data_IF_413498042165
#
_entry.id   IF_413498042165
#
_cell.length_a   1.000
_cell.length_b   1.000
_cell.length_c   1.000
_cell.angle_alpha   90.00
_cell.angle_beta   90.00
_cell.angle_gamma   90.00
#
_symmetry.space_group_name_H-M   'P 1'
#
loop_
_entity.id
_entity.type
_entity.pdbx_description
1 polymer ?
#
# COMPACT_ATOMS: atom_id res chain seq x y z
N UNK A 1 2.77 -18.98 -56.60
CA UNK A 1 2.46 -17.71 -57.32
C UNK A 1 1.13 -17.22 -57.15
N UNK A 2 0.36 -15.76 -57.04
CA UNK A 2 -0.86 -15.47 -56.53
C UNK A 2 0.08 -14.78 -55.29
N UNK A 3 -0.02 -13.46 -55.12
CA UNK A 3 -0.57 -11.99 -55.29
C UNK A 3 -1.60 -11.80 -54.88
N UNK A 4 -2.57 -10.68 -54.46
CA UNK A 4 -1.53 -9.83 -53.76
C UNK A 4 -2.41 -8.63 -53.20
N UNK A 5 -2.65 -8.30 -52.20
CA UNK A 5 -2.91 -6.79 -51.42
C UNK A 5 -2.76 -6.59 -50.06
N UNK A 6 -2.35 -5.67 -49.12
CA UNK A 6 -2.23 -3.96 -50.11
C UNK A 6 -3.05 -3.01 -49.02
N UNK A 7 -2.69 -3.21 -47.97
CA UNK A 7 -3.41 -1.97 -46.77
C UNK A 7 -1.92 -1.47 -46.26
N UNK A 8 -2.45 0.36 -46.06
CA UNK A 8 -1.01 0.86 -45.38
C UNK A 8 -1.17 0.91 -43.90
N UNK A 9 -0.54 2.00 -43.21
CA UNK A 9 -0.58 2.12 -41.87
C UNK A 9 -1.68 2.12 -40.96
N UNK A 10 -1.78 1.07 -40.16
CA UNK A 10 -3.32 1.68 -39.26
C UNK A 10 -2.91 2.69 -38.16
N UNK A 11 -3.28 3.45 -38.24
CA UNK A 11 -3.45 4.57 -37.45
C UNK A 11 -4.08 4.09 -35.72
N UNK A 12 -2.74 4.23 -34.96
CA UNK A 12 -3.16 4.49 -33.65
C UNK A 12 -4.83 4.64 -32.80
N UNK A 13 -5.18 3.83 -32.42
CA UNK A 13 -6.30 3.92 -31.59
C UNK A 13 -5.94 3.73 -30.05
N UNK A 14 -5.80 4.88 -29.24
CA UNK A 14 -5.32 5.01 -27.48
C UNK A 14 -7.13 4.59 -27.29
N UNK A 15 -7.10 3.34 -26.40
CA UNK A 15 -8.33 3.27 -25.55
C UNK A 15 -7.76 2.84 -24.27
N UNK A 16 -6.90 3.75 -23.63
CA UNK A 16 -6.74 3.31 -22.16
C UNK A 16 -8.31 3.76 -21.76
N UNK A 17 -8.62 2.96 -20.69
CA UNK A 17 -9.89 2.90 -19.96
C UNK A 17 -9.97 3.38 -18.80
N UNK A 18 -9.99 4.69 -17.88
CA UNK A 18 -10.22 4.58 -16.34
C UNK A 18 -9.64 3.96 -15.05
N UNK A 19 -8.35 3.91 -15.04
CA UNK A 19 -7.90 3.91 -13.64
C UNK A 19 -8.72 4.66 -12.27
N UNK A 20 -9.46 3.86 -11.75
CA UNK A 20 -10.18 4.68 -10.23
C UNK A 20 -9.91 3.17 -9.49
N UNK A 21 -9.56 3.30 -8.28
CA UNK A 21 -9.84 2.60 -7.31
C UNK A 21 -10.32 3.74 -6.32
N UNK A 22 -11.66 3.58 -6.18
CA UNK A 22 -12.53 4.66 -5.75
C UNK A 22 -11.83 5.00 -4.61
N UNK A 23 -11.75 6.05 -3.78
CA UNK A 23 -11.44 6.72 -2.67
C UNK A 23 -12.24 6.32 -1.32
N UNK A 24 -11.78 5.42 -0.57
CA UNK A 24 -13.00 5.01 0.50
C UNK A 24 -13.11 6.06 1.46
N UNK A 25 -13.75 6.22 1.64
CA UNK A 25 -14.32 7.27 2.47
C UNK A 25 -14.71 6.67 4.22
N UNK A 26 -14.21 6.92 5.13
CA UNK A 26 -13.89 6.67 6.78
C UNK A 26 -14.99 7.90 7.27
N UNK A 27 -16.32 6.34 7.43
CA UNK A 27 -17.36 7.19 8.33
C UNK A 27 -16.86 6.68 9.43
N UNK A 28 -16.81 8.28 9.86
CA UNK A 28 -16.21 8.36 11.58
C UNK A 28 -16.97 7.34 12.25
N UNK A 29 -16.61 7.27 13.42
CA UNK A 29 -17.49 6.27 14.72
C UNK A 29 -18.30 7.34 15.81
N UNK A 30 -18.98 7.61 15.46
CA UNK A 30 -20.19 8.20 16.54
C UNK A 30 -19.73 7.83 17.85
N UNK A 31 -18.97 8.59 18.64
CA UNK A 31 -18.70 8.64 19.85
C UNK A 31 -20.43 8.51 20.70
N UNK A 32 -20.53 7.28 21.74
CA UNK A 32 -21.90 7.07 22.93
C UNK A 32 -21.04 7.48 24.05
N UNK A 33 -21.57 8.89 24.42
CA UNK A 33 -20.91 9.08 25.73
C UNK A 33 -21.19 8.61 26.52
N UNK A 34 -20.02 8.48 27.83
CA UNK A 34 -20.31 8.57 29.22
C UNK A 34 -20.33 9.63 30.25
N UNK A 35 -21.19 9.80 30.72
CA UNK A 35 -20.94 11.13 31.05
C UNK A 35 -20.05 10.89 33.10
N UNK A 36 -19.72 12.18 33.13
CA UNK A 36 -18.67 12.06 34.29
C UNK A 36 -18.89 13.17 34.80
N UNK A 37 -19.66 13.45 36.03
CA UNK A 37 -19.86 14.35 37.74
C UNK A 37 -19.52 15.75 36.78
N UNK A 38 -20.37 16.82 37.54
CA UNK A 38 -20.31 18.03 37.95
C UNK A 38 -18.98 18.08 39.59
N UNK A 39 -18.06 18.78 39.33
CA UNK A 39 -17.56 20.12 40.68
C UNK A 39 -16.71 20.92 39.41
N UNK A 40 -17.08 22.22 39.20
CA UNK A 40 -17.73 23.28 40.60
C UNK A 40 -16.99 23.95 41.27
N UNK A 41 -15.93 25.09 40.80
CA UNK A 41 -16.17 26.06 41.51
C UNK A 41 -16.44 27.43 40.42
N UNK A 42 -15.78 28.83 40.66
CA UNK A 42 -16.42 29.84 40.16
C UNK A 42 -15.57 31.23 39.67
N UNK A 43 -15.99 32.20 39.23
CA UNK A 43 -15.59 33.02 39.11
C UNK A 43 -14.43 33.75 37.88
N UNK A 44 -14.46 34.78 37.27
CA UNK A 44 -15.12 36.25 37.45
C UNK A 44 -15.20 36.72 35.64
N UNK A 45 -16.09 37.62 35.76
CA UNK A 45 -16.52 38.30 34.66
C UNK A 45 -15.83 40.00 34.55
N UNK A 46 -15.29 40.03 33.65
CA UNK A 46 -15.72 41.80 33.33
C UNK A 46 -15.29 42.39 32.16
N UNK A 47 -16.40 43.45 31.51
CA UNK A 47 -16.32 43.79 30.18
C UNK A 47 -15.47 45.17 30.01
N UNK A 48 -14.84 45.52 28.94
CA UNK A 48 -15.73 46.80 28.03
C UNK A 48 -15.22 47.46 26.70
N UNK A 49 -15.82 47.32 26.30
CA UNK A 49 -15.76 48.85 25.01
C UNK A 49 -14.98 49.47 24.01
N UNK A 50 -15.39 49.40 23.08
CA UNK A 50 -14.18 50.51 21.90
C UNK A 50 -14.54 51.69 21.79
N UNK A 51 -14.08 52.72 21.30
CA UNK A 51 -14.35 53.36 19.85
C UNK A 51 -13.34 53.58 19.18
N UNK A 52 -14.27 53.63 17.51
CA UNK A 52 -13.57 54.68 16.21
C UNK A 52 -13.62 56.03 16.44
N UNK A 53 -12.79 56.67 15.21
CA UNK A 53 -13.83 57.19 14.27
C UNK A 53 -13.44 57.47 12.62
N UNK A 54 -14.25 57.55 11.95
CA UNK A 54 -14.00 58.39 10.40
C UNK A 54 -13.05 58.71 9.80
N UNK A 55 -12.95 58.45 8.50
CA UNK A 55 -13.45 58.94 6.86
C UNK A 55 -12.97 60.31 6.55
N UNK A 56 -12.33 60.20 5.31
CA UNK A 56 -12.68 61.64 4.17
C UNK A 56 -12.23 60.99 3.04
N UNK A 57 -12.47 60.68 1.73
CA UNK A 57 -12.83 61.78 1.07
C UNK A 57 -12.67 62.16 -0.56
N UNK A 58 -12.58 61.97 -1.85
CA UNK A 58 -11.62 62.29 -2.56
C UNK A 58 -11.71 63.58 -3.61
N UNK A 59 -11.62 63.60 -4.92
CA UNK A 59 -12.66 63.27 -5.75
C UNK A 59 -11.09 63.50 -6.81
N UNK A 60 -11.71 62.96 -8.31
CA UNK A 60 -10.96 62.47 -9.63
C UNK A 60 -11.48 64.26 -10.32
N UNK A 61 -11.45 64.09 -12.12
CA UNK A 61 -11.37 62.41 -12.71
C UNK A 61 -10.66 63.05 -14.28
N UNK A 62 -11.19 61.98 -15.25
CA UNK A 62 -10.90 62.55 -16.39
C UNK A 62 -10.17 61.52 -17.32
N UNK A 63 -10.28 61.32 -18.67
CA UNK A 63 -11.19 60.95 -20.09
C UNK A 63 -10.52 60.18 -21.13
N UNK A 64 -11.01 59.71 -21.78
CA UNK A 64 -11.32 58.74 -23.29
C UNK A 64 -12.01 58.12 -23.66
N UNK A 65 -12.18 57.80 -24.82
CA UNK A 65 -12.92 57.18 -26.07
C UNK A 65 -12.65 56.30 -26.99
N UNK A 66 -13.00 55.19 -27.62
CA UNK A 66 -14.11 55.43 -28.02
C UNK A 66 -14.60 53.43 -28.73
N UNK A 67 -15.80 53.64 -29.13
CA UNK A 67 -16.31 52.38 -29.91
C UNK A 67 -15.54 51.02 -30.71
N UNK A 68 -15.89 50.19 -31.04
CA UNK A 68 -17.04 49.24 -31.73
C UNK A 68 -17.08 48.05 -31.63
N UNK A 69 -18.03 47.19 -32.37
CA UNK A 69 -19.66 46.75 -31.50
C UNK A 69 -20.44 45.81 -32.37
N UNK A 70 -20.28 44.69 -32.16
CA UNK A 70 -21.47 43.84 -33.29
C UNK A 70 -22.20 42.49 -31.96
N UNK A 71 -23.27 42.61 -32.47
CA UNK A 71 -24.00 40.93 -32.16
C UNK A 71 -24.43 40.51 -33.47
N UNK A 72 -24.77 38.83 -33.18
CA UNK A 72 -26.88 39.09 -33.84
C UNK A 72 -27.31 38.20 -32.27
N UNK A 73 -28.30 37.88 -31.69
CA UNK A 73 -29.37 37.81 -31.79
C UNK A 73 -29.58 35.68 -31.77
N UNK A 74 -30.33 35.37 -30.48
CA UNK A 74 -30.75 34.44 -30.57
C UNK A 74 -32.55 34.38 -30.87
N UNK A 75 -33.34 33.49 -31.22
CA UNK A 75 -34.78 32.80 -31.40
C UNK A 75 -35.19 32.09 -30.16
N UNK A 76 -36.92 32.84 -30.03
CA UNK A 76 -37.22 31.96 -28.86
C UNK A 76 -38.22 30.55 -28.84
N UNK A 77 -38.39 30.60 -27.42
CA UNK A 77 -39.49 29.28 -27.86
C UNK A 77 -41.02 29.02 -27.55
N UNK A 78 -41.94 28.60 -27.95
CA UNK A 78 -43.30 28.37 -27.58
C UNK A 78 -43.23 27.34 -26.40
N UNK A 79 -44.63 27.61 -25.87
CA UNK A 79 -44.61 26.64 -24.26
C UNK A 79 -45.20 25.19 -24.55
N UNK A 80 -45.03 24.90 -23.51
CA UNK A 80 -46.37 23.61 -23.14
C UNK A 80 -45.78 23.24 -21.67
N UNK A 81 -47.35 23.33 -21.04
CA UNK A 81 -47.26 22.41 -19.69
C UNK A 81 -48.23 21.49 -19.54
N UNK A 82 -48.53 21.06 -18.12
CA UNK A 82 -47.80 19.91 -17.35
C UNK A 82 -48.12 19.20 -16.76
N UNK A 83 -47.03 18.09 -16.85
CA UNK A 83 -47.63 16.27 -16.86
C UNK A 83 -46.92 15.41 -15.85
N UNK A 84 -47.50 15.26 -14.75
CA UNK A 84 -47.31 14.16 -14.23
C UNK A 84 -46.07 13.53 -13.48
N UNK A 85 -46.44 14.38 -12.01
CA UNK A 85 -45.38 13.19 -10.83
C UNK A 85 -45.99 11.88 -10.81
N UNK A 86 -44.96 10.85 -10.44
CA UNK A 86 -45.51 9.51 -9.88
C UNK A 86 -45.63 9.65 -8.27
N UNK A 87 -46.51 8.79 -7.91
CA UNK A 87 -46.67 9.04 -6.51
C UNK A 87 -45.76 8.60 -5.69
N UNK A 88 -45.44 9.19 -4.21
CA UNK A 88 -45.16 8.41 -3.14
C UNK A 88 -46.80 7.38 -2.41
N UNK A 89 -46.27 6.41 -2.23
CA UNK A 89 -47.62 5.28 -1.51
C UNK A 89 -47.14 5.72 0.42
N UNK A 90 -48.31 5.97 0.78
CA UNK A 90 -48.26 6.04 2.33
C UNK A 90 -48.06 5.29 3.19
N UNK A 91 -47.66 5.52 4.49
CA UNK A 91 -47.90 4.43 5.67
C UNK A 91 -49.10 3.95 6.15
N UNK A 92 -48.97 2.90 6.79
CA UNK A 92 -50.27 2.57 7.93
C UNK A 92 -49.97 1.26 8.87
N UNK A 93 -50.43 1.54 9.94
CA UNK A 93 -50.04 0.34 10.94
C UNK A 93 -50.64 -0.23 11.60
N UNK A 94 -50.30 -1.76 12.54
CA UNK A 94 -50.74 -2.30 13.48
C UNK A 94 -50.91 -3.71 13.21
N UNK A 95 -51.74 -4.86 14.04
CA UNK A 95 -51.28 -4.51 15.84
C UNK A 95 -50.53 -4.82 16.72
N UNK A 96 -50.21 -4.87 17.73
CA UNK A 96 -50.55 -4.59 18.89
C UNK A 96 -49.93 -6.32 19.73
N UNK A 97 -48.79 -5.70 20.40
CA UNK A 97 -48.56 -6.17 21.55
C UNK A 97 -48.62 -8.35 22.24
N UNK A 98 -48.23 -8.49 22.76
CA UNK A 98 -48.69 -9.06 24.44
C UNK A 98 -46.68 -9.25 25.32
N UNK A 99 -46.77 -8.64 26.25
CA UNK A 99 -46.02 -8.06 27.00
C UNK A 99 -45.59 -8.94 28.48
N UNK A 100 -44.50 -9.34 28.83
CA UNK A 100 -43.96 -9.40 30.26
C UNK A 100 -42.62 -9.27 30.24
N UNK A 101 -42.94 -8.30 31.31
CA UNK A 101 -41.24 -8.19 32.33
C UNK A 101 -41.04 -8.69 33.75
N UNK A 102 -40.39 -8.30 34.44
CA UNK A 102 -39.01 -9.04 34.70
C UNK A 102 -38.99 -9.73 36.15
N UNK A 103 -37.88 -10.37 36.15
CA UNK A 103 -37.42 -10.66 37.77
C UNK A 103 -35.74 -10.43 37.88
N UNK A 104 -35.53 -9.50 38.71
CA UNK A 104 -33.96 -9.26 39.45
C UNK A 104 -34.44 -10.07 40.62
N UNK A 105 -33.12 -9.74 41.35
CA UNK A 105 -32.97 -10.53 42.42
C UNK A 105 -31.69 -11.90 42.74
N UNK A 106 -31.08 -11.73 43.20
CA UNK A 106 -29.94 -10.90 44.39
C UNK A 106 -29.31 -12.39 45.00
N UNK A 107 -27.92 -11.45 44.98
CA UNK A 107 -26.98 -12.00 45.97
C UNK A 107 -26.81 -11.80 47.41
N UNK A 108 -26.41 -13.55 48.16
CA UNK A 108 -25.14 -12.52 48.80
C UNK A 108 -24.03 -13.44 48.84
N UNK A 109 -23.13 -12.95 49.48
CA UNK A 109 -21.27 -12.97 49.59
C UNK A 109 -21.83 -14.27 50.54
N UNK A 110 -20.33 -15.48 50.50
CA UNK A 110 -19.72 -15.58 51.96
C UNK A 110 -18.39 -16.53 51.07
N UNK A 111 -17.20 -16.84 51.90
CA UNK A 111 -16.36 -16.50 51.26
C UNK A 111 -15.14 -17.99 51.35
N UNK A 112 -14.64 -18.91 50.59
CA UNK A 112 -12.93 -19.36 50.70
C UNK A 112 -12.81 -20.25 51.91
N UNK A 113 -12.65 -21.40 51.02
CA UNK A 113 -11.67 -22.54 51.71
C UNK A 113 -11.19 -23.17 50.49
N UNK A 114 -9.62 -24.11 50.53
CA UNK A 114 -8.36 -23.90 50.02
C UNK A 114 -8.68 -25.18 48.36
N UNK A 115 -7.84 -25.16 47.88
CA UNK A 115 -8.08 -26.10 46.59
C UNK A 115 -6.96 -27.37 47.02
N UNK A 116 -7.37 -28.55 46.01
CA UNK A 116 -6.92 -29.53 45.41
C UNK A 116 -6.52 -29.81 43.98
N UNK A 117 -5.30 -30.01 43.59
CA UNK A 117 -4.77 -30.15 41.75
C UNK A 117 -5.74 -31.46 41.25
N UNK A 118 -6.25 -31.55 40.32
CA UNK A 118 -6.94 -32.83 39.41
C UNK A 118 -5.50 -33.34 38.94
N UNK A 119 -5.40 -34.90 39.25
CA UNK A 119 -4.60 -35.68 38.24
C UNK A 119 -5.11 -35.67 36.46
N UNK A 120 -3.96 -35.66 36.23
CA UNK A 120 -3.62 -35.74 34.32
C UNK A 120 -4.97 -36.81 34.13
N UNK A 121 -5.64 -36.44 33.04
CA UNK A 121 -6.50 -36.91 32.06
C UNK A 121 -5.77 -37.08 30.91
N UNK A 122 -5.77 -37.77 30.17
CA UNK A 122 -5.71 -38.39 29.03
C UNK A 122 -6.32 -38.19 27.59
N UNK A 123 -6.05 -37.95 26.60
CA UNK A 123 -6.72 -37.33 25.51
C UNK A 123 -7.90 -38.43 24.97
N UNK A 124 -8.54 -38.16 24.44
CA UNK A 124 -9.25 -39.07 23.59
C UNK A 124 -8.78 -39.54 21.89
N UNK A 125 -9.27 -40.82 21.17
CA UNK A 125 -8.32 -41.62 20.43
C UNK A 125 -9.34 -41.08 19.44
N UNK A 126 -8.52 -40.28 17.75
CA UNK A 126 -9.06 -39.99 16.75
C UNK A 126 -10.36 -40.88 16.15
N UNK A 127 -11.01 -40.87 15.23
CA UNK A 127 -12.27 -41.34 14.81
C UNK A 127 -11.67 -41.62 13.45
N UNK A 128 -11.14 -43.28 12.93
CA UNK A 128 -10.49 -43.91 12.56
C UNK A 128 -9.97 -45.33 12.34
N UNK A 129 -10.03 -45.56 13.56
CA UNK A 129 -9.70 -46.93 13.60
C UNK A 129 -10.72 -47.60 13.77
N UNK A 130 -11.42 -48.46 12.60
CA UNK A 130 -13.00 -49.00 12.83
C UNK A 130 -13.18 -49.50 11.12
N UNK A 131 -11.71 -50.35 11.10
CA UNK A 131 -12.07 -50.83 9.67
C UNK A 131 -11.36 -51.74 9.03
N UNK A 132 -11.33 -53.04 8.86
CA UNK A 132 -10.64 -53.95 8.48
C UNK A 132 -10.07 -53.81 7.30
N UNK A 133 -8.14 -53.96 6.88
CA UNK A 133 -7.91 -54.12 5.63
C UNK A 133 -8.38 -55.30 5.19
N UNK A 134 -8.97 -54.90 3.38
CA UNK A 134 -9.16 -56.19 2.45
C UNK A 134 -7.90 -57.17 1.96
N UNK A 135 -8.79 -58.38 2.04
CA UNK A 135 -8.07 -59.58 1.77
C UNK A 135 -7.09 -58.94 0.59
N UNK A 136 -5.68 -59.00 0.64
CA UNK A 136 -4.47 -59.28 -0.32
C UNK A 136 -4.42 -57.39 -0.19
N UNK A 137 -4.18 -56.75 0.74
CA UNK A 137 -3.34 -56.14 0.98
C UNK A 137 -1.94 -56.90 1.71
N UNK A 138 -1.25 -56.49 0.80
CA UNK A 138 0.51 -56.85 1.61
C UNK A 138 1.05 -55.20 1.93
N UNK A 139 1.56 -54.85 3.37
CA UNK A 139 1.63 -53.84 3.53
C UNK A 139 3.50 -54.00 2.75
N UNK A 140 4.12 -52.97 1.92
CA UNK A 140 5.24 -52.79 1.57
C UNK A 140 6.47 -53.19 3.18
N UNK A 141 7.14 -54.12 3.31
CA UNK A 141 7.97 -54.42 3.95
C UNK A 141 9.05 -52.88 4.09
N UNK A 142 8.75 -52.68 5.14
CA UNK A 142 9.55 -50.90 5.75
C UNK A 142 11.20 -51.63 6.00
N UNK A 143 11.52 -51.71 5.15
CA UNK A 143 13.10 -51.81 4.86
C UNK A 143 13.77 -50.51 5.13
N UNK A 144 13.07 -49.53 5.65
CA UNK A 144 14.40 -47.91 6.34
C UNK A 144 14.39 -48.55 7.92
N UNK A 145 15.63 -48.59 8.12
CA UNK A 145 16.03 -48.73 9.54
C UNK A 145 15.42 -47.34 10.38
N UNK A 146 14.84 -47.74 11.65
CA UNK A 146 14.48 -47.30 12.87
C UNK A 146 15.86 -47.04 13.16
N UNK A 147 16.35 -45.47 12.88
CA UNK A 147 17.02 -44.60 13.35
C UNK A 147 17.02 -44.19 14.82
N UNK A 148 17.80 -45.12 15.36
CA UNK A 148 17.60 -44.83 17.07
C UNK A 148 17.83 -43.59 17.62
N UNK A 149 17.79 -42.67 18.69
CA UNK A 149 18.04 -41.51 19.48
C UNK A 149 19.34 -41.77 19.35
N UNK A 150 20.57 -43.06 19.27
CA UNK A 150 21.73 -42.70 19.25
C UNK A 150 22.32 -42.69 17.84
N UNK A 151 21.69 -42.86 16.99
CA UNK A 151 22.31 -43.37 15.67
C UNK A 151 22.13 -42.49 14.88
N UNK A 152 22.42 -41.25 15.54
CA UNK A 152 22.37 -39.84 14.85
C UNK A 152 23.96 -39.45 14.81
N UNK A 153 24.30 -39.30 13.94
CA UNK A 153 25.84 -38.54 14.17
C UNK A 153 25.74 -37.12 15.29
N UNK A 154 26.79 -37.22 16.03
CA UNK A 154 26.35 -36.11 17.19
C UNK A 154 27.29 -35.41 16.77
N UNK A 155 27.01 -33.96 16.14
CA UNK A 155 27.84 -33.26 15.71
C UNK A 155 28.08 -32.26 16.93
N UNK A 156 29.28 -31.92 17.34
CA UNK A 156 29.71 -31.01 18.35
C UNK A 156 29.17 -29.67 17.50
N UNK A 157 28.49 -29.27 18.44
CA UNK A 157 27.39 -27.97 18.11
C UNK A 157 28.63 -26.70 18.45
N UNK A 158 29.86 -26.72 18.06
CA UNK A 158 30.75 -26.15 18.26
C UNK A 158 30.46 -24.52 18.57
N UNK A 159 30.50 -23.79 19.43
CA UNK A 159 29.69 -22.08 19.41
C UNK A 159 30.26 -21.40 18.32
N UNK A 160 29.23 -20.94 17.20
CA UNK A 160 29.18 -20.20 16.34
C UNK A 160 30.30 -18.83 16.70
N UNK A 161 31.59 -18.14 16.19
CA UNK A 161 32.24 -17.26 16.95
C UNK A 161 30.84 -16.09 16.74
N UNK A 162 30.83 -15.28 17.65
CA UNK A 162 29.83 -14.09 17.81
C UNK A 162 30.05 -13.31 16.36
N UNK A 163 28.66 -12.65 15.71
CA UNK A 163 28.98 -12.49 14.47
C UNK A 163 29.65 -11.23 14.52
N UNK A 164 30.49 -11.01 13.60
CA UNK A 164 31.36 -9.83 13.46
C UNK A 164 30.37 -8.30 13.88
N UNK A 165 30.48 -7.58 15.12
CA UNK A 165 30.06 -5.94 15.36
C UNK A 165 29.80 -5.65 13.96
N UNK A 166 28.14 -5.26 13.64
CA UNK A 166 27.32 -4.09 12.93
C UNK A 166 28.92 -3.24 11.94
N UNK A 167 28.88 -3.37 10.53
CA UNK A 167 30.28 -2.32 10.20
C UNK A 167 29.65 -1.02 10.88
N UNK A 168 30.33 0.09 10.98
CA UNK A 168 30.30 1.22 12.02
C UNK A 168 29.46 1.70 10.21
N UNK A 169 28.88 2.76 10.21
CA UNK A 169 28.20 3.63 9.24
C UNK A 169 29.33 3.94 8.54
N UNK A 170 30.30 4.57 8.62
CA UNK A 170 31.31 5.43 7.98
C UNK A 170 32.70 4.18 7.60
N UNK A 171 32.06 2.92 7.43
CA UNK A 171 32.36 1.73 6.46
C UNK A 171 31.39 1.11 5.84
N UNK A 172 29.91 1.51 5.71
CA UNK A 172 29.41 1.19 4.62
C UNK A 172 29.46 1.75 3.62
N UNK A 173 28.90 1.14 2.03
CA UNK A 173 29.14 1.80 1.17
C UNK A 173 27.66 2.66 0.86
N UNK A 174 27.56 3.83 -0.04
CA UNK A 174 26.42 4.85 -0.01
C UNK A 174 25.28 3.64 -0.67
N UNK A 175 24.16 4.46 0.13
CA UNK A 175 22.58 4.15 0.33
C UNK A 175 21.83 4.62 -0.86
N UNK A 176 21.11 4.44 -1.78
CA UNK A 176 20.50 4.48 -3.10
C UNK A 176 19.09 4.03 -2.66
N UNK A 177 18.10 4.48 -3.18
CA UNK A 177 16.77 4.21 -3.17
C UNK A 177 16.21 4.80 -4.77
N UNK A 178 14.90 3.44 -4.86
CA UNK A 178 14.39 3.36 -6.29
C UNK A 178 12.84 3.69 -5.93
N UNK A 179 12.54 4.23 -6.84
CA UNK A 179 11.18 4.75 -6.68
C UNK A 179 10.67 3.50 -7.53
N UNK A 180 8.62 3.61 -7.10
CA UNK A 180 8.02 2.63 -8.15
C UNK A 180 8.30 2.37 -9.90
N UNK A 181 8.59 1.29 -10.09
CA UNK A 181 9.07 0.81 -11.93
C UNK A 181 7.85 0.42 -12.28
N UNK A 182 7.04 -0.48 -12.12
CA UNK A 182 5.96 -0.43 -13.21
C UNK A 182 5.93 -1.27 -14.67
N UNK A 183 7.11 -2.19 -14.55
CA UNK A 183 7.66 -2.81 -15.53
C UNK A 183 8.10 -1.86 -16.86
N UNK A 184 8.32 -0.51 -16.51
CA UNK A 184 9.34 -0.10 -17.07
C UNK A 184 10.69 -0.26 -17.09
N UNK A 185 11.27 -1.03 -17.76
CA UNK A 185 12.37 -1.91 -17.57
C UNK A 185 13.63 -0.85 -18.15
N UNK A 186 13.13 -0.54 -19.34
CA UNK A 186 14.27 -0.02 -20.12
C UNK A 186 14.40 2.13 -19.28
N UNK A 187 13.65 1.95 -18.62
CA UNK A 187 13.50 3.43 -17.60
C UNK A 187 14.51 2.99 -16.51
N UNK A 188 13.93 1.50 -15.77
CA UNK A 188 14.83 1.59 -14.45
C UNK A 188 16.28 1.09 -15.17
N UNK A 189 16.60 0.47 -16.39
CA UNK A 189 18.04 0.47 -16.67
C UNK A 189 18.58 1.74 -17.27
N UNK A 190 17.96 2.91 -17.75
CA UNK A 190 18.57 4.23 -17.86
C UNK A 190 18.87 4.96 -16.55
N UNK A 191 17.76 4.67 -15.60
CA UNK A 191 18.23 5.34 -14.53
C UNK A 191 19.13 4.74 -13.96
N UNK A 192 19.49 3.90 -13.03
CA UNK A 192 20.66 2.75 -12.49
C UNK A 192 21.88 2.90 -13.11
N UNK A 193 21.86 3.10 -14.64
CA UNK A 193 23.22 3.33 -15.13
C UNK A 193 23.54 4.83 -15.38
N UNK A 194 22.29 5.85 -15.19
CA UNK A 194 22.78 6.99 -15.19
C UNK A 194 23.14 7.39 -13.40
N UNK A 195 23.22 7.03 -12.16
CA UNK A 195 23.70 6.54 -11.26
C UNK A 195 25.07 5.78 -10.85
N UNK A 196 25.62 4.85 -12.29
CA UNK A 196 26.48 4.09 -12.44
C UNK A 196 26.30 2.89 -11.25
N UNK A 197 24.88 2.44 -11.07
CA UNK A 197 24.94 1.41 -10.21
C UNK A 197 24.99 0.30 -11.14
N UNK A 198 24.74 0.19 -12.63
CA UNK A 198 25.11 -0.97 -12.98
C UNK A 198 25.88 -0.41 -14.59
N UNK A 199 26.29 -1.67 -15.29
CA UNK A 199 27.31 -1.17 -16.43
C UNK A 199 26.67 -1.55 -17.45
N UNK A 200 27.56 -0.98 -18.33
CA UNK A 200 26.55 -1.23 -20.24
C UNK A 200 26.15 -2.99 -20.18
N UNK A 201 26.39 -3.74 -19.82
CA UNK A 201 26.26 -5.10 -19.72
C UNK A 201 24.95 -5.43 -18.80
N UNK A 202 24.44 -4.50 -18.16
CA UNK A 202 23.57 -4.70 -16.91
C UNK A 202 24.06 -5.70 -15.84
N UNK A 203 25.15 -5.33 -15.17
CA UNK A 203 25.87 -6.11 -14.20
C UNK A 203 25.98 -4.81 -13.31
N UNK A 204 25.81 -5.32 -11.87
CA UNK A 204 26.11 -4.51 -10.95
C UNK A 204 28.01 -4.25 -11.38
N UNK A 205 28.08 -2.78 -10.74
CA UNK A 205 29.26 -2.09 -10.78
C UNK A 205 29.48 -1.54 -9.32
N UNK A 206 28.51 -1.13 -8.80
CA UNK A 206 28.65 0.12 -7.88
C UNK A 206 29.48 -0.29 -6.19
N UNK A 207 30.54 -2.09 -6.35
CA UNK A 207 30.88 -1.71 -5.25
C UNK A 207 30.05 -2.47 -4.19
N UNK A 208 30.70 -2.38 -3.01
CA UNK A 208 30.17 -1.94 -1.42
C UNK A 208 28.33 -1.01 -1.16
N UNK A 209 28.28 -0.35 -2.74
CA UNK A 209 27.09 0.19 -2.29
C UNK A 209 25.28 -0.30 -2.29
N UNK A 210 24.81 0.06 -1.48
CA UNK A 210 23.52 -0.30 -0.80
C UNK A 210 22.13 0.10 -1.83
N UNK A 211 21.43 -0.94 -2.37
CA UNK A 211 20.31 -0.37 -2.93
C UNK A 211 18.84 -0.91 -2.23
N UNK A 212 17.93 0.09 -2.18
CA UNK A 212 16.96 -0.37 -1.90
C UNK A 212 15.60 0.16 -2.65
N UNK A 213 14.83 -1.30 -3.81
CA UNK A 213 13.52 -0.57 -4.17
C UNK A 213 12.15 -0.43 -2.97
N UNK A 214 11.52 0.35 -3.55
CA UNK A 214 10.47 0.83 -2.78
C UNK A 214 9.23 -0.15 -3.06
N UNK A 215 9.27 -1.07 -3.78
CA UNK A 215 8.16 -1.79 -4.42
C UNK A 215 7.57 -1.66 -5.83
N UNK A 216 6.11 -2.02 -6.34
CA UNK A 216 5.36 -1.62 -7.23
C UNK A 216 6.55 -2.06 -8.47
N UNK A 217 7.16 -3.05 -8.36
CA UNK A 217 7.63 -3.68 -10.00
C UNK A 217 6.94 -3.85 -11.24
N UNK A 218 5.71 -4.28 -10.82
CA UNK A 218 4.86 -4.49 -12.15
C UNK A 218 3.81 -4.11 -11.98
N UNK A 219 2.74 -4.51 -13.24
CA UNK A 219 1.85 -3.80 -14.08
C UNK A 219 1.97 -2.76 -14.84
N UNK A 220 1.02 -2.09 -15.80
CA UNK A 220 0.95 -0.86 -16.06
C UNK A 220 2.19 -0.77 -17.62
N UNK A 221 3.79 -0.96 -16.90
CA UNK A 221 4.37 -1.07 -18.21
C UNK A 221 4.23 -2.44 -18.51
N UNK A 222 5.37 -2.21 -20.06
CA UNK A 222 5.24 -3.81 -20.84
C UNK A 222 6.13 -5.07 -20.36
N UNK A 223 7.11 -4.60 -19.29
CA UNK A 223 8.21 -5.55 -19.01
C UNK A 223 7.92 -5.95 -17.11
N UNK A 224 7.00 -6.22 -16.78
CA UNK A 224 7.51 -6.61 -14.80
C UNK A 224 7.98 -7.63 -14.48
N UNK A 225 8.01 -8.92 -15.67
CA UNK A 225 8.86 -9.78 -14.92
C UNK A 225 10.23 -9.93 -15.34
N UNK A 226 10.80 -8.93 -16.22
CA UNK A 226 11.91 -7.92 -16.88
C UNK A 226 12.73 -7.61 -15.51
N UNK A 227 12.15 -6.79 -15.12
CA UNK A 227 12.18 -6.38 -13.72
C UNK A 227 11.95 -7.20 -12.79
N UNK A 228 11.54 -7.91 -12.10
CA UNK A 228 11.91 -8.96 -11.11
C UNK A 228 13.13 -9.26 -11.57
N UNK A 229 13.53 -9.83 -12.81
CA UNK A 229 14.20 -10.80 -13.06
C UNK A 229 15.59 -9.98 -13.18
N UNK A 230 15.79 -9.03 -13.67
CA UNK A 230 17.01 -8.06 -13.09
C UNK A 230 17.51 -7.54 -11.61
N UNK A 231 15.89 -7.54 -11.00
CA UNK A 231 16.67 -7.41 -9.30
C UNK A 231 16.70 -8.45 -8.56
N UNK A 232 16.20 -9.51 -9.17
CA UNK A 232 16.95 -10.59 -8.31
C UNK A 232 18.40 -10.67 -8.39
N UNK A 233 18.53 -10.46 -9.67
CA UNK A 233 20.04 -10.76 -10.47
C UNK A 233 20.79 -9.27 -9.59
N UNK A 234 20.59 -8.70 -9.60
CA UNK A 234 21.63 -7.21 -8.99
C UNK A 234 21.32 -7.53 -7.16
N UNK A 235 20.53 -8.23 -7.00
CA UNK A 235 20.36 -8.91 -5.44
C UNK A 235 21.71 -9.69 -5.23
N UNK A 236 21.97 -10.89 -6.01
CA UNK A 236 23.11 -11.68 -6.05
C UNK A 236 24.72 -10.91 -5.95
N UNK A 237 24.55 -10.33 -7.15
CA UNK A 237 25.61 -9.55 -7.65
C UNK A 237 26.20 -8.26 -6.54
N UNK A 238 25.41 -7.62 -6.35
CA UNK A 238 25.61 -6.60 -5.36
C UNK A 238 26.12 -7.11 -3.79
N UNK A 239 25.50 -7.86 -3.53
CA UNK A 239 26.14 -9.16 -2.31
C UNK A 239 27.54 -9.65 -2.73
N UNK A 240 27.83 -10.16 -3.66
CA UNK A 240 28.95 -10.62 -4.03
C UNK A 240 29.92 -9.37 -3.81
N UNK A 241 29.74 -8.23 -4.53
CA UNK A 241 30.57 -6.98 -4.26
C UNK A 241 30.79 -6.27 -3.14
N UNK A 242 30.00 -7.52 -1.77
CA UNK A 242 30.55 -6.63 -0.59
C UNK A 242 29.09 -5.31 -0.37
N UNK A 243 28.27 -4.98 -1.52
CA UNK A 243 27.54 -4.39 -1.11
C UNK A 243 25.76 -5.05 -0.79
N UNK A 244 24.59 -4.36 -1.36
CA UNK A 244 23.71 -5.10 -1.61
C UNK A 244 22.70 -4.44 -2.21
N UNK A 245 21.61 -5.07 -2.70
CA UNK A 245 20.39 -4.91 -3.48
C UNK A 245 19.19 -5.26 -2.69
N UNK A 246 18.15 -4.85 -2.12
CA UNK A 246 16.74 -5.26 -1.33
C UNK A 246 15.73 -4.49 -2.29
N UNK A 247 14.72 -5.05 -1.75
CA UNK A 247 13.42 -4.62 -1.98
C UNK A 247 12.27 -4.85 -1.10
N UNK A 248 11.36 -4.08 -0.81
CA UNK A 248 9.92 -3.93 0.03
C UNK A 248 9.25 -4.18 -1.07
N UNK A 249 7.88 -5.03 0.20
CA UNK A 249 6.52 -5.38 -1.04
C UNK A 249 6.02 -4.21 -1.50
N UNK A 250 5.64 -4.10 -2.63
CA UNK A 250 4.49 -3.25 -2.80
C UNK A 250 3.30 -3.92 -3.22
N UNK A 251 2.21 -2.96 -3.27
CA UNK A 251 0.80 -3.51 -3.12
C UNK A 251 0.48 -4.29 -5.03
N UNK A 252 1.57 -3.62 -5.41
CA UNK A 252 1.34 -4.52 -6.67
C UNK A 252 1.67 -5.87 -6.92
N UNK A 253 2.74 -5.98 -6.05
CA UNK A 253 3.71 -7.23 -5.60
C UNK A 253 2.49 -8.29 -5.47
N UNK A 254 1.65 -7.82 -4.44
CA UNK A 254 0.44 -8.60 -3.65
C UNK A 254 -0.38 -8.78 -4.79
N UNK A 255 -0.84 -7.79 -5.21
CA UNK A 255 -2.16 -7.96 -6.40
C UNK A 255 -1.85 -8.80 -7.29
N UNK A 256 -0.85 -9.31 -8.21
CA UNK A 256 0.25 -9.71 -8.58
C UNK A 256 -0.03 -11.78 -8.04
N UNK A 257 0.83 -11.79 -6.70
CA UNK A 257 0.40 -12.92 -6.22
C UNK A 257 -0.81 -13.48 -5.96
N UNK A 258 -1.69 -12.33 -5.26
CA UNK A 258 -2.89 -12.71 -5.11
C UNK A 258 -3.63 -13.10 -6.49
N UNK A 259 -3.72 -12.54 -7.69
CA UNK A 259 -4.30 -12.85 -8.65
C UNK A 259 -3.84 -14.37 -9.19
N UNK A 260 -2.58 -14.53 -9.01
CA UNK A 260 -1.94 -15.96 -9.72
C UNK A 260 -2.65 -16.90 -8.57
N UNK A 261 -2.90 -16.83 -7.17
CA UNK A 261 -3.14 -17.81 -6.34
C UNK A 261 -5.06 -17.66 -6.24
N UNK A 262 -5.35 -16.79 -6.18
CA UNK A 262 -6.66 -16.82 -5.98
C UNK A 262 -7.81 -16.71 -6.83
N UNK A 263 -6.85 -16.24 -8.20
CA UNK A 263 -7.79 -15.60 -9.40
C UNK A 263 -8.85 -14.87 -9.22
N UNK A 264 -10.09 -15.64 -9.88
CA UNK A 264 -11.63 -14.84 -9.91
C UNK A 264 -12.04 -15.89 -8.30
N UNK A 265 -11.66 -16.04 -7.18
CA UNK A 265 -12.12 -16.32 -6.12
C UNK A 265 -13.07 -15.11 -5.11
N UNK A 266 -13.87 -14.98 -5.27
CA UNK A 266 -14.65 -14.00 -4.66
C UNK A 266 -14.25 -13.08 -3.16
N UNK A 267 -14.03 -12.12 -3.11
CA UNK A 267 -13.65 -12.09 -1.62
C UNK A 267 -14.53 -10.50 -1.32
N UNK A 268 -14.49 -10.17 -0.26
CA UNK A 268 -15.77 -9.17 0.71
C UNK A 268 -14.83 -7.83 0.56
N UNK A 269 -15.16 -6.88 -0.92
CA UNK A 269 -14.97 -5.13 -0.31
C UNK A 269 -15.44 -4.48 -0.07
N UNK A 270 -15.42 -3.48 0.50
CA UNK A 270 -16.49 -2.22 0.95
C UNK A 270 -17.14 -1.60 -0.26
N UNK A 271 -16.59 -2.40 -1.26
CA UNK A 271 -18.02 -1.80 -2.76
C UNK A 271 -18.51 -2.94 -3.09
N UNK A 272 -18.66 -4.18 -2.64
CA UNK A 272 -19.14 -5.08 -2.62
C UNK A 272 -18.22 -6.51 -3.19
N UNK A 273 -18.53 -7.72 -3.77
CA UNK A 273 -18.00 -8.35 -4.35
C UNK A 273 -17.16 -7.74 -5.35
N UNK A 274 -15.57 -8.49 -5.02
CA UNK A 274 -14.65 -8.26 -5.76
C UNK A 274 -13.84 -9.48 -6.19
N UNK A 275 -12.64 -9.88 -6.81
CA UNK A 275 -11.62 -11.10 -7.35
C UNK A 275 -10.47 -10.27 -7.45
N UNK A 276 -9.29 -10.84 -7.24
CA UNK A 276 -7.71 -10.87 -7.29
C UNK A 276 -7.85 -10.55 -8.47
N UNK A 277 -7.71 -11.52 -9.73
CA UNK A 277 -7.58 -11.42 -11.11
C UNK A 277 -8.56 -10.34 -11.89
N UNK A 278 -9.67 -9.76 -11.54
CA UNK A 278 -10.31 -8.84 -11.88
C UNK A 278 -9.67 -7.17 -11.39
N UNK A 279 -9.13 -7.22 -10.27
CA UNK A 279 -8.66 -6.30 -9.79
C UNK A 279 -7.17 -6.06 -10.01
N UNK A 280 -6.46 -6.57 -10.75
CA UNK A 280 -5.07 -6.40 -11.16
C UNK A 280 -5.17 -6.55 -12.59
N UNK A 281 -6.16 -6.88 -13.80
CA UNK A 281 -6.31 -6.47 -14.92
C UNK A 281 -6.78 -5.02 -14.65
N UNK A 282 -7.28 -4.49 -13.72
CA UNK A 282 -7.88 -3.13 -13.85
C UNK A 282 -6.73 -2.23 -13.13
N UNK A 283 -6.32 -2.44 -12.36
CA UNK A 283 -4.86 -1.76 -11.88
C UNK A 283 -3.30 -1.78 -12.95
N UNK A 284 -3.52 -2.46 -14.15
CA UNK A 284 -2.58 -2.08 -15.15
C UNK A 284 -1.62 -3.82 -15.61
N UNK A 285 -2.41 -4.59 -14.87
CA UNK A 285 -2.07 -6.22 -14.89
C UNK A 285 -1.83 -6.62 -16.53
N UNK A 286 -0.22 -7.16 -16.57
CA UNK A 286 -0.31 -7.59 -17.96
C UNK A 286 -0.20 -8.98 -18.05
N UNK A 287 -0.87 -9.53 -19.40
CA UNK A 287 -1.06 -10.85 -19.55
C UNK A 287 0.29 -11.69 -19.70
N UNK A 288 0.99 -10.92 -20.40
CA UNK A 288 2.49 -11.61 -20.46
C UNK A 288 3.41 -11.73 -19.21
N UNK A 289 3.69 -11.02 -18.56
CA UNK A 289 3.94 -11.54 -17.33
C UNK A 289 3.44 -12.01 -16.44
N UNK A 290 1.82 -12.61 -16.48
CA UNK A 290 1.16 -13.62 -15.51
C UNK A 290 1.60 -14.98 -16.94
N UNK A 291 1.60 -14.75 -17.86
CA UNK A 291 2.38 -15.88 -18.15
C UNK A 291 3.75 -16.27 -18.31
N UNK A 292 4.65 -15.06 -18.21
CA UNK A 292 6.10 -15.70 -17.59
C UNK A 292 6.02 -15.97 -16.23
N UNK A 293 4.98 -15.75 -15.40
CA UNK A 293 5.26 -15.54 -14.06
C UNK A 293 5.31 -16.99 -13.19
N UNK A 294 6.26 -17.48 -13.23
CA UNK A 294 7.10 -18.79 -12.31
C UNK A 294 7.34 -18.91 -10.94
N UNK A 295 7.22 -19.94 -10.35
CA UNK A 295 7.25 -20.00 -8.76
C UNK A 295 8.19 -19.39 -8.10
N UNK A 296 9.41 -19.17 -8.52
CA UNK A 296 10.80 -18.58 -8.16
C UNK A 296 10.29 -16.85 -7.95
N UNK A 297 9.90 -16.70 -8.78
CA UNK A 297 9.30 -14.87 -9.25
C UNK A 297 8.19 -14.39 -7.56
N UNK A 298 7.09 -15.40 -7.78
CA UNK A 298 6.34 -15.96 -6.66
C UNK A 298 7.04 -15.71 -5.15
N UNK A 299 8.21 -16.92 -4.86
CA UNK A 299 8.53 -16.95 -3.44
C UNK A 299 9.90 -16.04 -3.62
N UNK A 300 10.60 -15.38 -4.35
CA UNK A 300 10.90 -13.96 -3.90
C UNK A 300 10.26 -13.01 -3.55
N UNK A 301 9.30 -12.77 -4.21
CA UNK A 301 8.17 -11.50 -4.20
C UNK A 301 7.60 -12.07 -2.68
N UNK A 302 6.84 -13.06 -2.48
CA UNK A 302 6.67 -13.27 -0.73
C UNK A 302 7.56 -13.17 0.36
N UNK A 303 9.20 -12.95 -0.15
CA UNK A 303 9.50 -12.56 1.07
C UNK A 303 10.40 -11.49 1.23
N UNK A 304 9.74 -10.43 0.47
CA UNK A 304 10.08 -9.28 -0.03
C UNK A 304 9.58 -8.49 2.03
N UNK A 305 10.45 -7.51 2.55
CA UNK A 305 10.11 -6.91 3.49
C UNK A 305 9.24 -5.99 3.61
N UNK A 306 8.32 -5.52 4.45
CA UNK A 306 7.13 -4.56 4.34
C UNK A 306 7.74 -3.39 4.56
N UNK A 307 8.68 -3.39 5.83
CA UNK A 307 9.43 -2.12 6.12
C UNK A 307 10.75 -2.17 6.63
N UNK A 308 11.01 -1.41 6.41
CA UNK A 308 13.54 -1.08 7.05
C UNK A 308 13.54 -0.09 7.28
N UNK A 309 14.33 -0.02 8.71
CA UNK A 309 15.20 1.33 8.51
C UNK A 309 16.39 0.87 8.00
N UNK A 310 17.15 2.42 7.30
CA UNK A 310 18.45 1.98 6.79
C UNK A 310 19.18 3.18 6.91
N UNK A 311 20.03 4.07 7.22
CA UNK A 311 21.05 5.08 7.55
C UNK A 311 19.91 6.72 8.31
N UNK A 312 19.35 6.25 9.45
CA UNK A 312 18.29 7.02 9.78
C UNK A 312 17.03 7.43 8.75
N UNK A 313 16.65 6.68 7.85
CA UNK A 313 15.64 6.31 7.28
C UNK A 313 14.51 5.02 7.13
N UNK A 314 13.71 5.77 7.35
CA UNK A 314 12.58 4.59 7.54
C UNK A 314 11.73 4.44 5.91
N UNK A 315 12.18 3.43 5.27
CA UNK A 315 11.98 3.36 3.89
C UNK A 315 10.37 1.79 4.53
N UNK A 316 9.48 2.89 3.41
CA UNK A 316 8.00 1.93 3.06
C UNK A 316 7.44 1.96 2.24
N UNK A 317 6.48 0.88 1.85
CA UNK A 317 6.32 1.10 0.42
C UNK A 317 5.33 2.73 -0.27
N UNK A 318 4.16 2.74 0.88
CA UNK A 318 2.79 3.58 0.82
C UNK A 318 2.71 4.60 2.27
N UNK A 319 2.52 6.35 1.92
CA UNK A 319 2.22 7.23 3.08
C UNK A 319 0.93 7.12 3.89
N UNK A 320 1.01 5.84 4.78
CA UNK A 320 0.36 5.20 5.70
C UNK A 320 0.65 4.97 6.81
N UNK A 321 -0.09 5.05 8.06
CA UNK A 321 -0.08 4.85 9.21
C UNK A 321 -0.34 3.03 9.61
N UNK A 322 -0.56 2.85 8.00
CA UNK A 322 -1.49 1.73 8.45
C UNK A 322 -0.17 0.30 8.79
N UNK A 323 0.99 0.72 8.92
CA UNK A 323 1.69 -0.53 9.12
C UNK A 323 1.87 -0.63 10.72
N UNK A 324 1.13 0.50 11.59
CA UNK A 324 1.04 0.14 12.94
C UNK A 324 0.01 -0.52 13.24
N UNK A 325 -0.83 -1.35 12.29
CA UNK A 325 -2.19 -2.76 12.18
C UNK A 325 -1.23 -3.73 12.80
N UNK A 326 0.09 -3.93 12.45
CA UNK A 326 0.92 -5.11 11.93
C UNK A 326 1.96 -5.00 13.13
N UNK A 327 2.29 -4.61 13.37
CA UNK A 327 3.47 -4.86 15.08
C UNK A 327 3.88 -3.43 16.35
N UNK A 328 4.37 -3.77 16.48
CA UNK A 328 5.50 -2.51 17.37
C UNK A 328 6.47 -2.32 17.22
N UNK A 329 7.16 -3.16 16.54
CA UNK A 329 8.50 -3.43 15.98
C UNK A 329 8.62 -3.93 13.99
N UNK A 330 9.78 -3.27 13.68
CA UNK A 330 10.09 -3.77 11.99
C UNK A 330 9.92 -4.83 11.79
N UNK A 331 10.24 -5.87 12.83
CA UNK A 331 10.22 -7.07 13.01
C UNK A 331 9.49 -8.44 13.27
N UNK A 332 8.75 -7.43 13.95
CA UNK A 332 6.37 -7.98 14.01
C UNK A 332 6.06 -7.60 13.53
N UNK A 333 6.16 -6.36 12.13
CA UNK A 333 5.60 -6.16 10.98
C UNK A 333 5.70 -6.85 10.18
N UNK A 334 7.06 -7.37 9.65
CA UNK A 334 7.13 -8.04 8.81
C UNK A 334 7.18 -9.45 8.77
N UNK A 335 7.20 -10.06 9.87
CA UNK A 335 6.79 -11.25 10.15
C UNK A 335 5.46 -11.38 10.34
N UNK A 336 4.43 -10.48 10.75
CA UNK A 336 3.12 -10.52 10.61
C UNK A 336 2.60 -10.64 9.38
N UNK A 337 2.61 -9.76 8.56
CA UNK A 337 2.83 -9.78 6.88
C UNK A 337 3.36 -11.15 6.39
N UNK A 338 4.42 -11.86 6.51
CA UNK A 338 4.88 -13.04 5.76
C UNK A 338 4.19 -14.02 6.64
N UNK A 339 3.62 -14.26 7.73
CA UNK A 339 2.60 -15.13 8.12
C UNK A 339 1.42 -14.70 7.47
N UNK A 340 0.45 -13.48 7.34
CA UNK A 340 -0.69 -13.66 6.41
C UNK A 340 -0.82 -14.01 5.12
N UNK A 341 0.85 -13.78 4.17
CA UNK A 341 1.36 -14.56 2.98
C UNK A 341 1.09 -15.82 3.07
N UNK A 342 1.18 -16.24 4.09
CA UNK A 342 1.98 -17.91 4.03
C UNK A 342 0.54 -18.58 4.65
N UNK A 343 -0.62 -18.68 5.06
CA UNK A 343 -1.94 -18.34 5.68
C UNK A 343 -2.65 -19.19 4.78
N UNK A 344 -2.73 -17.97 2.98
CA UNK A 344 -2.94 -18.16 2.29
C UNK A 344 -4.67 -17.94 2.10
N UNK A 345 -5.50 -16.95 3.21
CA UNK A 345 -6.91 -17.03 2.72
C UNK A 345 -6.67 -15.74 2.31
N UNK A 346 -7.78 -15.80 1.55
CA UNK A 346 -8.41 -14.80 0.51
C UNK A 346 -8.84 -13.24 1.33
N UNK A 347 -9.26 -13.32 2.36
CA UNK A 347 -10.20 -12.40 2.15
C UNK A 347 -8.67 -11.06 3.45
N UNK A 348 -8.01 -12.12 4.37
CA UNK A 348 -6.97 -11.51 4.84
C UNK A 348 -5.90 -10.91 4.18
N UNK A 349 -5.94 -11.43 2.62
CA UNK A 349 -4.70 -11.21 2.10
C UNK A 349 -5.37 -9.86 1.07
N UNK A 350 -6.86 -10.13 1.08
CA UNK A 350 -7.48 -8.32 0.39
C UNK A 350 -7.39 -7.45 1.30
N UNK A 351 -7.61 -7.16 2.89
CA UNK A 351 -7.69 -6.63 3.40
C UNK A 351 -5.48 -6.20 3.37
N UNK A 352 -4.68 -7.03 3.48
CA UNK A 352 -3.53 -6.65 3.42
C UNK A 352 -2.71 -5.85 2.35
N UNK A 353 -3.57 -6.10 0.93
CA UNK A 353 -3.60 -5.27 -0.16
C UNK A 353 -4.16 -4.30 -0.50
N UNK A 354 -5.68 -4.18 0.28
CA UNK A 354 -6.14 -2.46 0.38
C UNK A 354 -5.57 -1.91 1.26
N UNK A 355 -5.29 -2.54 2.66
CA UNK A 355 -4.15 -1.53 3.73
C UNK A 355 -2.86 -0.92 3.09
N UNK A 356 -2.04 -1.10 2.08
CA UNK A 356 -0.91 -1.00 1.09
C UNK A 356 -1.63 0.03 0.10
N UNK A 357 -2.58 -0.15 -0.10
CA UNK A 357 -3.31 0.98 -1.28
C UNK A 357 -3.49 1.97 -0.53
N UNK A 358 -3.47 2.70 0.56
CA UNK A 358 -3.85 3.31 1.50
C UNK A 358 -2.73 4.62 0.93
N UNK A 359 -3.14 5.72 1.68
CA UNK A 359 -2.25 6.99 0.83
C UNK A 359 -2.56 8.40 1.51
N UNK A 360 -1.61 9.20 1.37
CA UNK A 360 -2.00 10.57 1.49
C UNK A 360 -1.77 11.16 3.31
N UNK A 361 -1.49 10.18 4.11
CA UNK A 361 -1.64 10.04 5.66
C UNK A 361 -0.43 11.11 6.01
N UNK A 362 0.74 11.44 5.11
CA UNK A 362 1.47 12.55 5.38
C UNK A 362 1.48 13.82 4.58
N UNK A 363 0.37 14.22 4.01
CA UNK A 363 0.25 15.00 2.81
C UNK A 363 -0.03 16.15 3.38
N UNK A 364 -1.43 16.26 4.23
CA UNK A 364 -2.33 17.72 4.75
C UNK A 364 -1.51 18.01 6.16
N UNK A 365 -2.28 18.89 6.66
CA UNK A 365 -1.11 19.56 8.17
C UNK A 365 -1.20 18.74 9.32
N UNK A 366 -1.76 17.79 9.54
CA UNK A 366 -1.40 16.57 10.31
C UNK A 366 -0.34 15.62 9.97
N UNK A 367 0.00 15.36 9.00
CA UNK A 367 1.13 14.85 8.13
C UNK A 367 2.42 14.63 8.67
N UNK A 368 3.08 15.65 9.36
CA UNK A 368 3.65 15.62 10.38
C UNK A 368 4.12 14.77 11.23
N UNK A 369 2.29 15.09 11.84
CA UNK A 369 2.04 14.18 13.14
C UNK A 369 2.29 12.86 13.02
N UNK A 370 1.64 12.33 11.63
CA UNK A 370 1.58 10.84 11.05
C UNK A 370 2.82 10.23 10.94
N UNK A 371 3.62 11.22 10.66
CA UNK A 371 5.33 10.47 10.20
C UNK A 371 5.91 10.53 11.58
N UNK A 372 5.80 11.56 12.81
CA UNK A 372 6.33 11.35 13.37
C UNK A 372 5.70 10.07 14.30
N UNK A 373 4.75 9.24 14.54
CA UNK A 373 4.17 8.18 14.93
C UNK A 373 4.60 7.39 14.43
N UNK A 374 5.14 7.29 12.95
CA UNK A 374 5.71 5.85 12.67
C UNK A 374 7.28 5.62 13.24
N UNK A 375 7.99 7.49 13.32
CA UNK A 375 9.36 7.37 13.47
C UNK A 375 9.16 7.12 15.19
N UNK A 376 8.28 7.43 16.14
CA UNK A 376 8.56 7.23 17.21
C UNK A 376 8.71 5.55 17.57
N UNK A 377 8.05 4.44 16.68
CA UNK A 377 7.67 3.50 17.28
C UNK A 377 8.94 2.34 16.33
N UNK A 378 8.98 3.17 14.62
CA UNK A 378 9.97 2.24 14.15
C UNK A 378 11.15 2.45 14.70
N UNK A 379 11.91 3.90 14.45
CA UNK A 379 12.95 4.61 14.30
C UNK A 379 12.90 5.28 13.15
N UNK A 380 14.38 5.32 13.24
CA UNK A 380 14.89 6.65 11.86
C UNK A 380 14.60 8.19 12.18
N UNK A 381 14.84 9.10 10.84
CA UNK A 381 14.96 10.31 11.53
C UNK A 381 13.68 11.23 9.98
N UNK A 382 13.53 10.32 9.05
CA UNK A 382 12.77 10.84 7.65
C UNK A 382 11.99 9.46 7.72
N UNK A 383 10.86 8.94 6.64
CA UNK A 383 10.38 8.35 5.80
C UNK A 383 10.76 8.83 4.41
N UNK A 384 11.35 7.54 3.64
CA UNK A 384 10.98 7.41 2.40
C UNK A 384 10.33 6.36 1.83
N UNK A 385 9.57 7.08 0.89
CA UNK A 385 7.89 6.30 0.01
C UNK A 385 7.97 6.10 -1.20
N UNK A 386 7.40 4.81 -1.94
CA UNK A 386 6.51 5.29 -3.21
C UNK A 386 5.22 5.38 -3.39
N UNK A 387 4.49 4.90 -4.01
CA UNK A 387 3.24 4.29 -3.95
C UNK A 387 2.25 5.76 -4.68
N UNK A 388 2.97 7.03 -4.07
CA UNK A 388 1.95 8.28 -4.14
C UNK A 388 2.77 9.18 -5.15
N UNK A 389 2.23 9.00 -6.16
CA UNK A 389 3.11 9.96 -7.26
C UNK A 389 3.30 11.28 -7.14
N UNK A 390 4.20 11.97 -7.20
CA UNK A 390 4.69 13.32 -6.79
C UNK A 390 4.03 14.26 -7.53
N UNK A 391 3.34 14.08 -8.72
CA UNK A 391 2.33 14.94 -9.47
C UNK A 391 0.95 14.51 -8.34
N UNK A 392 0.28 13.51 -7.53
CA UNK A 392 -0.96 13.60 -7.13
C UNK A 392 -0.63 14.15 -5.76
N UNK A 393 0.65 14.22 -5.36
CA UNK A 393 0.88 14.98 -3.73
C UNK A 393 0.99 16.55 -3.97
N UNK A 394 1.36 16.87 -4.93
CA UNK A 394 1.32 18.47 -5.43
C UNK A 394 0.07 19.04 -5.73
N UNK A 395 -1.18 17.98 -6.03
CA UNK A 395 -2.27 18.16 -6.77
C UNK A 395 -2.43 18.28 -8.18
N UNK A 396 -1.28 18.39 -8.82
CA UNK A 396 -1.22 19.42 -9.88
C UNK A 396 -1.86 17.82 -11.11
N UNK A 397 -2.94 17.33 -10.92
CA UNK A 397 -3.65 16.27 -12.05
C UNK A 397 -4.40 17.52 -12.54
N UNK A 398 -3.99 17.76 -13.83
CA UNK A 398 -4.71 19.45 -14.43
C UNK A 398 -5.62 17.56 -15.48
N UNK A 399 -6.84 18.48 -15.26
CA UNK A 399 -8.06 18.18 -15.68
C UNK A 399 -7.64 18.03 -17.68
N UNK A 400 -7.84 16.34 -18.14
CA UNK A 400 -7.81 16.51 -19.53
C UNK A 400 -8.31 16.75 -20.46
N UNK A 401 -9.11 17.75 -19.99
CA UNK A 401 -10.26 18.28 -20.87
C UNK A 401 -9.15 19.86 -21.93
N UNK A 402 -8.26 20.27 -21.18
CA UNK A 402 -7.47 21.42 -21.56
C UNK A 402 -6.02 20.46 -22.44
N UNK A 403 -5.83 20.66 -24.09
CA UNK A 403 -5.52 20.15 -24.85
C UNK A 403 -3.90 20.86 -24.76
N UNK A 404 -3.43 20.97 -24.08
CA UNK A 404 -2.32 21.60 -23.56
C UNK A 404 -1.17 20.67 -22.96
N UNK A 405 -0.04 20.18 -23.55
CA UNK A 405 0.94 19.48 -22.67
C UNK A 405 1.59 20.27 -21.68
N UNK A 406 1.54 21.49 -21.71
CA UNK A 406 2.45 22.61 -21.27
C UNK A 406 2.38 22.71 -19.54
N UNK A 407 1.42 22.20 -18.81
CA UNK A 407 1.23 22.19 -17.86
C UNK A 407 1.38 21.35 -16.26
N UNK A 408 1.78 20.08 -17.03
CA UNK A 408 2.17 18.83 -15.95
C UNK A 408 3.53 19.24 -15.23
N UNK A 409 4.01 19.39 -14.10
CA UNK A 409 5.41 19.46 -13.30
C UNK A 409 6.07 18.87 -13.97
N UNK A 410 7.20 19.37 -13.91
CA UNK A 410 8.49 18.29 -14.82
C UNK A 410 8.86 17.87 -13.26
N UNK A 411 8.99 16.53 -12.80
CA UNK A 411 9.29 15.91 -12.04
C UNK A 411 11.25 15.42 -11.95
N UNK A 412 11.76 16.29 -11.37
CA UNK A 412 13.06 16.18 -11.75
C UNK A 412 13.68 15.05 -10.79
N UNK A 413 13.10 15.31 -9.46
CA UNK A 413 13.55 14.66 -8.49
C UNK A 413 13.01 14.60 -7.40
N UNK A 414 13.40 13.92 -6.16
CA UNK A 414 12.14 13.30 -4.76
C UNK A 414 11.44 14.98 -4.38
N UNK A 415 10.38 14.38 -3.89
CA UNK A 415 9.77 15.32 -3.09
C UNK A 415 9.57 15.47 -1.45
N UNK A 416 9.91 16.11 -1.41
CA UNK A 416 10.18 16.36 0.32
C UNK A 416 9.34 17.38 0.79
N UNK A 417 8.57 16.48 1.75
CA UNK A 417 7.11 17.18 2.55
C UNK A 417 7.10 17.06 4.20
N UNK A 418 5.75 17.04 4.45
CA UNK A 418 5.23 17.00 6.09
C UNK A 418 6.79 17.31 6.98
N UNK A 419 6.94 18.72 6.69
CA UNK A 419 7.49 19.56 7.60
C UNK A 419 9.65 19.10 7.36
N UNK A 420 9.72 18.44 6.69
CA UNK A 420 10.85 17.30 5.73
C UNK A 420 11.21 16.60 6.92
N UNK A 421 10.14 15.88 6.58
CA UNK A 421 10.06 14.14 7.57
C UNK A 421 9.43 12.91 6.25
N UNK A 422 9.07 13.64 5.19
CA UNK A 422 8.67 12.49 4.50
C UNK A 422 9.49 12.67 3.02
N UNK A 423 9.84 11.81 2.47
CA UNK A 423 10.41 11.81 1.02
C UNK A 423 9.84 10.98 -0.01
N UNK A 424 9.08 11.50 -0.97
CA UNK A 424 8.50 10.59 -2.23
C UNK A 424 8.82 10.90 -3.12
N UNK A 425 9.44 9.25 -3.23
CA UNK A 425 10.13 8.56 -4.46
C UNK A 425 9.80 8.30 -5.71
N UNK A 426 8.46 8.14 -5.84
CA UNK A 426 7.49 7.88 -6.72
C UNK A 426 7.58 9.45 -8.26
N UNK A 427 8.35 8.90 -9.19
CA UNK A 427 7.85 10.24 -10.29
C UNK A 427 7.41 10.31 -11.08
N UNK A 428 6.41 9.25 -10.75
CA UNK A 428 5.13 8.65 -11.71
C UNK A 428 5.20 8.65 -12.83
N UNK A 429 6.18 7.82 -13.12
CA UNK A 429 6.71 7.17 -14.60
C UNK A 429 5.60 6.39 -15.32
N UNK A 430 4.15 5.91 -14.83
CA UNK A 430 2.90 5.91 -15.40
C UNK A 430 2.30 6.96 -15.85
N UNK A 431 2.57 7.82 -15.73
CA UNK A 431 2.19 9.39 -16.67
C UNK A 431 2.88 10.14 -17.01
N UNK A 432 4.11 9.45 -17.62
CA UNK A 432 5.02 10.20 -18.52
C UNK A 432 6.05 10.67 -17.02
N UNK A 433 6.35 10.99 -16.31
CA UNK A 433 7.08 11.24 -15.02
C UNK A 433 8.21 10.24 -15.34
N UNK A 434 9.36 10.83 -14.20
CA UNK A 434 10.49 9.95 -14.30
C UNK A 434 10.62 9.20 -13.35
N UNK A 435 11.40 7.87 -13.90
CA UNK A 435 11.88 6.95 -12.63
C UNK A 435 12.95 7.60 -11.99
N UNK A 436 12.49 7.59 -10.85
CA UNK A 436 13.89 8.03 -9.52
C UNK A 436 14.77 6.95 -9.14
N UNK A 437 16.13 7.31 -9.10
CA UNK A 437 16.81 6.61 -8.02
C UNK A 437 17.53 7.50 -7.58
N UNK A 438 17.76 7.85 -6.38
CA UNK A 438 18.76 8.94 -5.68
C UNK A 438 19.28 8.63 -4.02
N UNK A 439 20.47 8.74 -4.59
CA UNK A 439 21.34 8.65 -2.92
C UNK A 439 20.73 9.58 -2.05
N UNK A 440 20.55 8.43 -0.57
CA UNK A 440 20.77 9.20 0.74
C UNK A 440 22.18 9.52 1.21
N UNK A 441 22.39 10.19 2.39
CA UNK A 441 20.99 11.05 2.82
C UNK A 441 20.81 12.51 1.16
N UNK A 442 19.55 12.77 0.49
CA UNK A 442 19.27 13.95 0.32
C UNK A 442 20.34 15.39 0.21
N UNK A 443 21.13 15.88 -0.65
CA UNK A 443 21.63 16.88 -0.37
C UNK A 443 20.89 18.07 -0.19
N UNK A 444 21.59 18.67 0.60
CA UNK A 444 21.30 20.46 1.58
C UNK A 444 20.54 21.06 0.36
#
# INVERSE_FOLDING_TARGET
MTQGAGQGPEVRTATLRDFRVPAYVYEGVRETGIQAAERGDQAAEQEQSAPAPAAGRGPGPAQGQFHAGHAPHAPEAPSGAPGAVPPRVPVQPGPGRHAHAPNQLGHPMAAQAPAVPPEAMSAPAHPGAAGGLPDGYTPTERDLPVINRGDTVQVEVREMPEPPPAPSTDELGPLYVVGDVHGYLDELVGALQAEGLIDADLTWCAGNTRLWFLGDFTDRGPDGIGVIDLVMRLSAEAAAAGGYCKALMGNHELLLIGAKRFGDTPVNSGAGTATFQAAWLLNGGQKTDMERLEDHHLQWMARLDAIEEADGHLLVHSDTTAYLDYGDSIEEVNDTIREALTRNDADEYWDLFRKFTKRFAFRDDSGPAAVRELLDVYGGSRIVHGHSPIPYLLGEVGSEYDGDDDGRPVIEGPHVYADGLAIAMDGGVTMAGKLLVCQLPLAN
#
